data_IF_275843807387
#
_entry.id   IF_275843807387
#
_cell.length_a   1.000
_cell.length_b   1.000
_cell.length_c   1.000
_cell.angle_alpha   90.00
_cell.angle_beta   90.00
_cell.angle_gamma   90.00
#
_symmetry.space_group_name_H-M   'P 1'
#
loop_
_entity.id
_entity.type
_entity.pdbx_description
1 polymer ?
#
# COMPACT_ATOMS: atom_id res chain seq x y z
N UNK A 1 4.51 12.88 -45.60
CA UNK A 1 4.41 11.49 -45.74
C UNK A 1 4.70 10.70 -44.50
N UNK A 2 6.53 11.56 -44.10
CA UNK A 2 6.92 11.25 -42.55
C UNK A 2 5.89 11.85 -41.37
N UNK A 3 5.31 12.75 -41.58
CA UNK A 3 4.63 13.17 -40.15
C UNK A 3 3.37 12.67 -39.96
N UNK A 4 2.95 12.02 -41.14
CA UNK A 4 1.42 10.86 -40.96
C UNK A 4 2.16 9.67 -40.54
N UNK A 5 3.13 9.04 -40.24
CA UNK A 5 3.72 7.82 -39.61
C UNK A 5 3.68 8.12 -38.36
N UNK A 6 3.91 9.32 -38.11
CA UNK A 6 4.92 9.95 -36.37
C UNK A 6 3.34 9.70 -35.60
N UNK A 7 2.42 10.55 -36.54
CA UNK A 7 1.28 10.46 -35.40
C UNK A 7 0.52 8.97 -35.38
N UNK A 8 0.54 8.17 -36.12
CA UNK A 8 0.11 6.91 -36.04
C UNK A 8 0.75 6.11 -34.89
N UNK A 9 2.29 6.48 -34.64
CA UNK A 9 3.73 5.67 -33.78
C UNK A 9 2.60 6.30 -32.33
N UNK A 10 2.39 7.32 -32.50
CA UNK A 10 2.11 8.51 -31.26
C UNK A 10 0.49 7.67 -30.50
N UNK A 11 -0.14 7.81 -31.68
CA UNK A 11 -1.01 7.07 -31.05
C UNK A 11 -1.56 5.40 -30.55
N UNK A 12 -0.51 5.08 -31.11
CA UNK A 12 -0.12 3.58 -30.27
C UNK A 12 0.37 3.74 -28.84
N UNK A 13 1.55 4.12 -28.67
CA UNK A 13 2.06 4.24 -27.71
C UNK A 13 0.83 4.90 -26.32
N UNK A 14 0.13 5.98 -26.43
CA UNK A 14 -0.92 6.37 -25.75
C UNK A 14 -1.56 5.61 -24.96
N UNK A 15 -2.29 4.54 -26.35
CA UNK A 15 -3.20 3.44 -25.91
C UNK A 15 -2.72 2.68 -25.30
N UNK A 16 -1.18 1.90 -25.07
CA UNK A 16 -0.46 1.06 -24.23
C UNK A 16 -0.27 1.88 -22.98
N UNK A 17 0.10 3.27 -22.50
CA UNK A 17 0.00 3.48 -21.47
C UNK A 17 -0.78 3.89 -20.95
N UNK A 18 -2.50 4.17 -21.74
CA UNK A 18 -3.58 4.10 -21.13
C UNK A 18 -3.84 2.44 -20.37
N UNK A 19 -4.06 1.20 -20.77
CA UNK A 19 -3.95 0.21 -20.57
C UNK A 19 -3.01 -0.32 -19.06
N UNK A 20 -1.82 0.13 -19.34
CA UNK A 20 -0.99 -0.26 -18.28
C UNK A 20 -1.55 0.86 -16.98
N UNK A 21 -1.65 1.47 -17.14
CA UNK A 21 -2.38 2.36 -15.96
C UNK A 21 -3.90 1.84 -15.33
N UNK A 22 -4.61 1.22 -16.07
CA UNK A 22 -5.71 0.78 -15.90
C UNK A 22 -5.40 -0.52 -15.01
N UNK A 23 -4.33 -1.79 -15.31
CA UNK A 23 -3.95 -2.39 -14.61
C UNK A 23 -3.24 -1.82 -12.99
N UNK A 24 -2.43 -1.18 -13.12
CA UNK A 24 -1.45 -0.54 -11.57
C UNK A 24 -2.79 0.17 -11.07
N UNK A 25 -3.71 0.78 -11.28
CA UNK A 25 -4.98 1.05 -10.42
C UNK A 25 -5.74 -0.11 -9.57
N UNK A 26 -5.88 -0.86 -9.86
CA UNK A 26 -6.12 -1.86 -9.08
C UNK A 26 -5.46 -2.70 -7.57
N UNK A 27 -4.29 -2.30 -7.43
CA UNK A 27 -3.64 -2.91 -6.40
C UNK A 27 -3.01 -1.31 -6.15
N UNK A 28 -3.15 -1.81 -4.41
CA UNK A 28 -2.30 -0.79 -3.73
C UNK A 28 -0.88 -0.99 -3.18
N UNK A 29 -0.37 -0.26 -3.63
CA UNK A 29 0.98 0.12 -3.89
C UNK A 29 1.57 0.53 -2.88
N UNK A 30 2.99 0.17 -2.44
CA UNK A 30 3.71 0.45 -1.48
C UNK A 30 4.11 1.83 -1.49
N UNK A 31 4.31 2.87 -1.02
CA UNK A 31 4.66 4.33 -1.33
C UNK A 31 6.28 4.51 -0.75
N UNK A 32 6.81 5.57 -1.59
CA UNK A 32 8.35 5.64 -1.30
C UNK A 32 7.91 6.01 0.32
N UNK A 33 9.32 5.35 1.01
CA UNK A 33 10.11 4.71 2.27
C UNK A 33 8.92 3.59 3.12
N UNK A 34 8.39 3.30 2.43
CA UNK A 34 7.63 1.82 3.31
C UNK A 34 8.63 0.54 3.03
N UNK A 35 9.40 0.79 2.64
CA UNK A 35 10.67 -0.25 2.43
C UNK A 35 11.37 -0.60 4.16
N UNK A 36 11.34 1.02 4.29
CA UNK A 36 12.03 1.10 5.62
C UNK A 36 11.17 0.83 6.77
N UNK A 37 10.01 0.77 6.62
CA UNK A 37 8.86 0.48 7.50
C UNK A 37 9.02 -1.27 7.97
N UNK A 38 9.59 -1.80 9.20
CA UNK A 38 9.98 -3.16 9.31
C UNK A 38 8.59 -3.52 10.56
N UNK A 39 8.22 -4.80 10.47
CA UNK A 39 7.43 -5.37 11.75
C UNK A 39 8.42 -5.47 12.90
N UNK A 40 7.97 -5.06 13.57
CA UNK A 40 8.44 -5.59 14.94
C UNK A 40 7.02 -6.08 16.00
N UNK A 41 7.71 -6.79 16.82
CA UNK A 41 6.88 -7.52 17.82
C UNK A 41 6.55 -6.95 19.23
N UNK A 42 5.91 -7.23 20.27
CA UNK A 42 5.33 -6.85 21.18
C UNK A 42 6.51 -6.23 22.07
N UNK A 43 7.38 -7.06 22.20
CA UNK A 43 8.90 -7.19 23.37
C UNK A 43 9.43 -5.50 22.31
N UNK A 44 9.56 -5.66 20.79
CA UNK A 44 10.30 -4.71 20.39
C UNK A 44 9.65 -3.43 20.16
N UNK A 45 8.35 -3.31 20.54
CA UNK A 45 7.58 -1.93 20.09
C UNK A 45 7.45 -1.17 21.42
N UNK A 46 7.93 -1.61 22.38
CA UNK A 46 7.99 -1.34 24.01
C UNK A 46 9.47 -0.17 23.99
N UNK A 47 10.27 0.09 23.08
CA UNK A 47 11.51 0.53 23.44
C UNK A 47 10.68 1.79 22.00
N UNK A 48 9.80 1.65 21.55
CA UNK A 48 9.68 2.78 20.64
C UNK A 48 9.00 3.74 20.78
N UNK A 49 8.24 4.97 20.12
CA UNK A 49 7.75 5.57 20.34
C UNK A 49 6.04 5.46 19.19
N UNK A 50 4.90 5.54 19.91
CA UNK A 50 3.69 5.23 19.19
C UNK A 50 3.37 6.36 18.79
N UNK A 51 2.92 6.16 17.12
CA UNK A 51 2.21 7.00 16.58
C UNK A 51 0.87 6.90 16.15
N UNK A 52 0.00 6.00 17.21
CA UNK A 52 -1.09 5.90 17.27
C UNK A 52 -1.65 4.46 16.01
N UNK A 53 -3.28 4.27 16.51
CA UNK A 53 -3.71 2.92 15.84
C UNK A 53 -4.07 2.93 14.26
N UNK A 54 -3.51 2.02 13.54
CA UNK A 54 -4.01 2.77 11.93
C UNK A 54 -4.87 1.05 11.79
N UNK A 55 -6.11 1.73 10.86
CA UNK A 55 -6.93 0.57 10.84
C UNK A 55 -6.78 0.53 9.12
N UNK A 56 -6.56 -0.97 8.55
CA UNK A 56 -6.70 -0.42 6.81
C UNK A 56 -7.71 -1.69 6.55
N UNK A 57 -8.17 -1.19 5.48
CA UNK A 57 -9.30 -2.03 5.05
C UNK A 57 -9.29 -2.51 3.48
N UNK A 58 -9.46 -3.73 3.39
CA UNK A 58 -9.88 -3.92 1.77
C UNK A 58 -10.99 -4.99 1.58
N UNK A 59 -12.34 -4.51 0.84
CA UNK A 59 -13.55 -5.31 0.79
C UNK A 59 -13.72 -5.79 -0.53
N UNK A 60 -12.31 -5.50 -1.57
CA UNK A 60 -12.97 -6.07 -3.08
C UNK A 60 -11.35 -6.35 -3.59
N UNK A 61 -11.52 -7.19 -4.33
CA UNK A 61 -10.53 -7.53 -5.58
C UNK A 61 -9.43 -8.85 -5.02
N UNK A 62 -8.55 -9.12 -5.58
CA UNK A 62 -7.70 -10.26 -5.26
C UNK A 62 -6.48 -9.87 -4.00
N UNK A 63 -5.72 -10.67 -3.28
CA UNK A 63 -4.77 -10.50 -2.23
C UNK A 63 -4.97 -9.25 -1.09
N UNK A 64 -6.25 -9.57 -0.62
CA UNK A 64 -7.14 -8.15 0.16
C UNK A 64 -5.85 -8.52 1.57
N UNK A 65 -5.61 -9.15 2.51
CA UNK A 65 -4.82 -9.25 2.89
C UNK A 65 -3.61 -8.35 2.71
N UNK A 66 -2.98 -8.63 1.57
CA UNK A 66 -1.57 -7.99 1.12
C UNK A 66 -2.06 -6.28 1.21
N UNK A 67 -3.08 -5.89 0.24
CA UNK A 67 -2.99 -4.70 0.25
C UNK A 67 -3.81 -4.03 1.35
N UNK A 68 -4.56 -4.53 2.30
CA UNK A 68 -4.74 -3.82 3.40
C UNK A 68 -3.42 -3.47 4.79
N UNK A 69 -2.44 -4.39 4.62
CA UNK A 69 -0.70 -4.66 5.02
C UNK A 69 -0.64 -3.32 4.49
N UNK A 70 -0.43 -3.40 3.28
CA UNK A 70 0.14 -2.20 2.18
C UNK A 70 -0.33 -0.77 2.12
N UNK A 71 -1.42 -0.94 2.91
CA UNK A 71 -1.95 0.03 3.05
C UNK A 71 -1.76 0.98 4.62
N UNK A 72 -1.71 0.12 5.61
CA UNK A 72 -1.47 0.20 6.91
C UNK A 72 -0.10 1.16 7.25
N UNK A 73 0.80 0.11 5.91
CA UNK A 73 2.67 0.36 6.00
C UNK A 73 2.32 1.81 5.65
N UNK A 74 1.48 2.11 4.29
CA UNK A 74 1.31 3.34 3.51
C UNK A 74 1.29 4.45 4.92
N UNK A 75 0.47 4.40 5.94
CA UNK A 75 -0.34 4.84 6.64
C UNK A 75 0.89 5.16 8.07
N UNK A 76 1.34 4.58 8.08
CA UNK A 76 3.20 4.95 9.12
C UNK A 76 4.00 5.46 8.29
N UNK A 77 4.71 5.32 6.89
CA UNK A 77 5.17 6.09 6.48
C UNK A 77 4.57 7.80 6.59
N UNK A 78 3.34 7.94 6.42
CA UNK A 78 2.53 9.09 6.31
C UNK A 78 2.42 9.59 7.76
N UNK A 79 2.38 8.99 8.74
CA UNK A 79 2.65 9.41 9.69
C UNK A 79 4.50 9.64 10.83
N UNK A 80 4.94 9.31 9.98
CA UNK A 80 6.23 9.13 9.69
C UNK A 80 7.21 8.18 11.09
N UNK A 81 6.55 7.19 11.22
CA UNK A 81 6.83 6.07 11.39
C UNK A 81 8.02 5.13 10.43
N UNK A 82 8.68 4.11 11.12
CA UNK A 82 9.56 3.08 10.47
C UNK A 82 9.18 1.75 11.46
N UNK A 83 8.54 1.57 11.64
CA UNK A 83 7.78 0.14 12.09
C UNK A 83 6.42 -0.02 12.48
N UNK A 84 6.12 -0.99 12.34
CA UNK A 84 4.79 -0.95 12.51
C UNK A 84 4.85 -2.66 12.87
N UNK A 85 3.60 -2.30 14.03
CA UNK A 85 3.04 -3.64 15.21
C UNK A 85 1.78 -4.19 14.83
N UNK A 86 2.03 -5.23 13.27
CA UNK A 86 0.60 -5.82 13.73
C UNK A 86 -0.29 -6.53 14.71
N UNK A 87 -1.61 -5.58 14.88
CA UNK A 87 -1.80 -6.72 16.08
C UNK A 87 -3.29 -7.81 15.71
N UNK A 88 -4.35 -7.05 14.64
CA UNK A 88 -4.70 -8.45 14.15
C UNK A 88 -5.08 -8.24 12.87
N UNK A 89 -5.39 -9.07 12.23
CA UNK A 89 -5.85 -9.49 9.97
C UNK A 89 -7.12 -10.62 10.59
N UNK A 90 -8.39 -9.58 10.12
CA UNK A 90 -9.86 -9.76 10.26
C UNK A 90 -10.40 -9.79 9.68
N UNK A 91 -11.34 -11.08 8.73
CA UNK A 91 -12.42 -10.59 8.18
C UNK A 91 -13.09 -9.51 8.42
N UNK A 92 -13.72 -8.30 7.76
CA UNK A 92 -14.49 -7.21 7.29
C UNK A 92 -15.62 -7.32 6.84
N UNK A 93 -16.74 -7.73 6.83
CA UNK A 93 -18.13 -7.57 5.97
C UNK A 93 -17.86 -8.54 5.79
N UNK A 94 -18.60 -9.02 4.21
CA UNK A 94 -19.02 -10.33 3.64
C UNK A 94 -17.41 -10.99 3.28
N UNK A 95 -17.01 -10.32 2.67
CA UNK A 95 -15.79 -10.74 1.82
C UNK A 95 -14.00 -9.53 2.17
N UNK A 96 -14.38 -8.66 3.22
CA UNK A 96 -12.98 -7.78 2.89
C UNK A 96 -12.25 -8.66 4.28
N UNK A 97 -11.23 -7.79 4.35
CA UNK A 97 -10.12 -8.26 5.17
C UNK A 97 -10.07 -6.92 5.74
N UNK A 98 -9.53 -6.72 7.13
CA UNK A 98 -9.48 -5.19 8.11
C UNK A 98 -7.73 -5.96 8.77
N UNK A 99 -7.14 -5.25 8.79
CA UNK A 99 -5.49 -4.98 9.49
C UNK A 99 -5.72 -3.72 10.58
N UNK A 100 -5.53 -4.11 11.63
CA UNK A 100 -4.95 -3.48 12.50
C UNK A 100 -3.86 -3.73 13.48
N UNK A 101 -3.31 -2.23 13.23
CA UNK A 101 -1.83 -2.12 13.57
C UNK A 101 -1.50 -0.73 14.33
N UNK A 102 -0.45 -1.22 14.89
CA UNK A 102 0.37 0.61 15.67
C UNK A 102 1.38 0.78 14.77
N UNK A 103 1.48 2.22 14.13
CA UNK A 103 2.56 3.01 13.71
C UNK A 103 3.15 3.43 14.69
N UNK A 104 4.50 3.09 14.76
CA UNK A 104 5.84 3.63 15.87
C UNK A 104 6.91 3.89 14.85
N UNK A 105 7.45 4.62 16.23
CA UNK A 105 8.89 5.33 15.61
C UNK A 105 10.26 4.43 16.69
N UNK A 106 10.67 3.94 16.12
CA UNK A 106 12.25 3.41 16.61
C UNK A 106 13.37 3.74 16.15
N UNK A 107 14.22 4.40 17.45
CA UNK A 107 15.52 4.41 17.44
C UNK A 107 16.24 3.69 16.45
#
# INVERSE_FOLDING_TARGET
MSIQMKHKAIATIAASIGIALLVVGCATELQPGADKVRPVNAEQKSNCESLGIVVADQQLGPYKTQNSTNKAINEVVRRGGNAIYIMTNAPSGIDGVSVTAEALRCK
#
